data_IF_689080254484
#
_entry.id   IF_689080254484
#
_cell.length_a   1.000
_cell.length_b   1.000
_cell.length_c   1.000
_cell.angle_alpha   90.00
_cell.angle_beta   90.00
_cell.angle_gamma   90.00
#
_symmetry.space_group_name_H-M   'P 1'
#
loop_
_entity.id
_entity.type
_entity.pdbx_description
1 polymer ?
#
# COMPACT_ATOMS: atom_id res chain seq x y z
N UNK A 1 20.97 -14.35 -19.03
CA UNK A 1 19.45 -14.75 -19.50
C UNK A 1 18.47 -13.00 -18.95
N UNK A 2 17.06 -13.47 -19.02
CA UNK A 2 15.49 -12.62 -19.25
C UNK A 2 15.30 -13.40 -17.57
N UNK A 3 15.24 -12.17 -16.87
CA UNK A 3 15.16 -12.95 -15.24
C UNK A 3 14.20 -11.30 -14.76
N UNK A 4 13.25 -11.51 -14.44
CA UNK A 4 12.81 -9.94 -13.81
C UNK A 4 11.54 -10.51 -12.25
N UNK A 5 12.04 -10.37 -11.44
CA UNK A 5 11.68 -10.35 -9.94
C UNK A 5 10.87 -9.47 -9.39
N UNK A 6 10.04 -9.83 -8.57
CA UNK A 6 9.07 -9.16 -7.13
C UNK A 6 9.88 -9.16 -6.21
N UNK A 7 10.68 -8.43 -5.43
CA UNK A 7 11.57 -8.85 -4.85
C UNK A 7 10.57 -8.32 -2.98
N UNK A 8 9.76 -7.19 -3.42
CA UNK A 8 8.82 -7.01 -1.85
C UNK A 8 7.69 -6.22 -2.35
N UNK A 9 6.22 -6.08 -1.96
CA UNK A 9 5.49 -5.77 -1.70
C UNK A 9 4.71 -4.98 -0.58
N UNK A 10 5.07 -3.92 -0.30
CA UNK A 10 5.25 -3.20 1.27
C UNK A 10 3.97 -2.29 1.58
N UNK A 11 2.65 -2.41 2.28
CA UNK A 11 1.81 -1.69 2.24
C UNK A 11 2.30 -0.15 2.85
N UNK A 12 2.69 0.93 3.17
CA UNK A 12 2.90 1.90 3.78
C UNK A 12 2.30 1.87 5.24
N UNK A 13 0.72 1.41 5.02
CA UNK A 13 -0.04 1.20 6.42
C UNK A 13 -1.04 -0.12 6.43
N UNK A 14 -1.43 -0.70 7.13
CA UNK A 14 -2.26 -1.99 7.34
C UNK A 14 -4.04 -1.23 7.67
N UNK A 15 -4.15 -0.46 7.21
CA UNK A 15 -5.85 -0.17 7.26
C UNK A 15 -5.52 1.02 7.04
N UNK A 16 -6.75 1.50 6.00
CA UNK A 16 -7.62 2.51 5.39
C UNK A 16 -8.81 3.12 5.63
N UNK A 17 -9.35 3.92 5.69
CA UNK A 17 -10.85 4.34 5.27
C UNK A 17 -11.40 3.89 4.01
N UNK A 18 -12.33 3.22 3.80
CA UNK A 18 -13.09 3.29 2.31
C UNK A 18 -13.19 4.79 1.79
N UNK A 19 -12.50 4.91 0.61
CA UNK A 19 -12.75 6.43 0.19
C UNK A 19 -11.12 6.61 0.05
N UNK A 20 -10.39 6.89 0.56
CA UNK A 20 -9.43 7.59 1.52
C UNK A 20 -7.80 6.68 -0.07
N UNK A 21 -7.11 7.37 0.27
CA UNK A 21 -6.19 6.78 -0.35
C UNK A 21 -4.78 6.73 0.38
N UNK A 22 -4.08 5.01 -0.03
CA UNK A 22 -3.01 5.06 0.46
C UNK A 22 -1.78 4.63 -0.35
N UNK A 23 -0.53 4.48 0.00
CA UNK A 23 0.68 4.27 -0.88
C UNK A 23 0.65 2.93 -0.65
N UNK A 24 1.62 2.03 -1.73
CA UNK A 24 1.94 0.41 -1.65
C UNK A 24 3.26 0.69 -2.43
N UNK A 25 4.12 0.19 -1.69
CA UNK A 25 5.97 0.14 -2.10
C UNK A 25 6.09 -1.38 -2.65
N UNK A 26 6.47 -1.09 -4.52
CA UNK A 26 6.71 -2.64 -4.83
C UNK A 26 8.19 -2.35 -5.16
N UNK A 27 9.19 -2.89 -4.67
CA UNK A 27 10.37 -3.53 -5.49
C UNK A 27 10.35 -4.65 -6.29
N UNK A 28 10.64 -4.23 -7.38
CA UNK A 28 11.04 -4.69 -8.75
C UNK A 28 12.40 -5.06 -8.83
N UNK A 29 13.33 -5.78 -9.68
CA UNK A 29 14.70 -6.61 -9.87
C UNK A 29 14.69 -7.01 -11.50
N UNK A 30 14.98 -6.24 -12.24
CA UNK A 30 15.89 -7.40 -13.52
C UNK A 30 17.17 -7.77 -13.15
N UNK A 31 17.14 -9.23 -13.30
CA UNK A 31 18.08 -9.87 -12.70
C UNK A 31 19.54 -10.68 -13.92
N UNK A 32 18.27 -10.35 -14.91
CA UNK A 32 19.00 -10.59 -16.44
C UNK A 32 19.78 -10.09 -16.73
N UNK A 33 20.57 -10.34 -17.93
CA UNK A 33 21.83 -9.71 -18.49
C UNK A 33 21.01 -8.35 -19.53
N UNK A 34 20.15 -8.46 -19.72
CA UNK A 34 19.47 -7.67 -20.94
C UNK A 34 19.12 -5.74 -19.88
N UNK A 35 18.84 -4.96 -20.72
CA UNK A 35 17.57 -3.94 -20.43
C UNK A 35 16.56 -4.51 -21.03
N UNK A 36 15.49 -4.37 -19.78
CA UNK A 36 14.26 -4.88 -20.15
C UNK A 36 13.00 -4.13 -19.62
N UNK A 37 11.60 -3.79 -21.02
CA UNK A 37 10.90 -2.99 -20.30
C UNK A 37 9.61 -3.94 -20.32
N UNK A 38 9.15 -3.54 -18.90
CA UNK A 38 7.92 -4.59 -18.65
C UNK A 38 7.05 -3.66 -17.82
N UNK A 39 5.95 -4.44 -17.40
CA UNK A 39 4.45 -3.72 -16.98
C UNK A 39 4.21 -4.34 -15.27
N UNK A 40 4.16 -3.71 -14.66
CA UNK A 40 4.22 -4.08 -13.11
C UNK A 40 2.84 -4.20 -13.00
N UNK A 41 1.93 -5.16 -11.97
CA UNK A 41 0.65 -4.47 -12.28
C UNK A 41 0.39 -5.20 -10.56
N UNK A 42 -0.47 -3.99 -9.73
CA UNK A 42 -0.44 -4.20 -8.36
C UNK A 42 -2.07 -4.47 -7.88
N UNK A 43 -2.09 -5.24 -7.36
CA UNK A 43 -3.44 -6.11 -6.84
C UNK A 43 -4.08 -6.14 -5.67
N UNK A 44 -5.00 -6.05 -5.67
CA UNK A 44 -5.83 -5.91 -4.52
C UNK A 44 -6.90 -7.76 -4.04
N UNK A 45 -6.51 -8.77 -3.63
CA UNK A 45 -7.03 -9.84 -3.93
C UNK A 45 -6.77 -10.67 -5.23
N UNK A 46 -7.58 -10.05 -6.15
CA UNK A 46 -7.90 -10.62 -7.70
C UNK A 46 -7.69 -9.38 -8.37
N UNK A 47 -8.45 -8.22 -7.51
CA UNK A 47 -8.43 -7.15 -8.40
C UNK A 47 -7.65 -6.05 -8.58
N UNK A 48 -7.30 -5.58 -10.13
CA UNK A 48 -6.42 -4.81 -10.37
C UNK A 48 -6.43 -3.23 -9.32
N UNK A 49 -5.41 -2.67 -8.81
CA UNK A 49 -5.65 -1.45 -8.58
C UNK A 49 -4.95 -0.80 -9.77
N UNK A 50 -3.66 -0.89 -10.27
CA UNK A 50 -3.11 -0.28 -11.08
C UNK A 50 -1.83 -1.14 -11.77
N UNK A 51 -1.82 -0.69 -13.10
CA UNK A 51 -0.74 -1.10 -13.69
C UNK A 51 0.69 0.32 -14.15
N UNK A 52 2.14 -0.25 -14.18
CA UNK A 52 2.64 0.73 -14.74
C UNK A 52 4.38 0.21 -15.23
N UNK A 53 4.17 0.82 -16.72
CA UNK A 53 5.43 0.09 -17.40
C UNK A 53 6.89 0.88 -16.63
N UNK A 54 7.60 0.24 -16.25
CA UNK A 54 9.35 0.55 -16.50
C UNK A 54 9.77 -0.09 -16.84
N UNK A 55 11.19 0.58 -17.31
CA UNK A 55 12.63 0.07 -18.02
C UNK A 55 13.72 -0.14 -16.74
N UNK A 56 13.88 -1.23 -16.84
CA UNK A 56 15.38 -1.92 -15.91
C UNK A 56 16.71 -2.22 -16.82
N UNK A 57 17.71 -1.37 -16.44
CA UNK A 57 19.11 -2.15 -17.20
C UNK A 57 19.04 -3.09 -15.88
N UNK A 58 20.02 -4.03 -16.70
CA UNK A 58 20.79 -5.74 -16.11
C UNK A 58 21.40 -5.27 -15.16
N UNK A 59 20.25 -6.68 -14.18
CA UNK A 59 21.47 -6.51 -12.71
C UNK A 59 21.21 -5.70 -11.82
N UNK A 60 19.94 -4.81 -11.60
CA UNK A 60 19.52 -3.45 -11.49
C UNK A 60 18.16 -3.59 -10.34
N UNK A 61 17.47 -3.06 -9.69
CA UNK A 61 16.33 -3.10 -8.89
C UNK A 61 16.02 -1.90 -8.83
N UNK A 62 14.47 -1.25 -8.77
CA UNK A 62 13.79 -0.22 -8.08
C UNK A 62 12.77 -0.38 -7.52
N UNK A 63 12.33 0.53 -7.18
CA UNK A 63 10.68 0.69 -6.15
C UNK A 63 10.06 1.47 -6.84
N UNK A 64 8.80 0.92 -6.57
CA UNK A 64 7.79 1.86 -7.63
C UNK A 64 6.80 2.14 -6.40
N UNK A 65 6.72 3.14 -5.82
CA UNK A 65 5.09 3.50 -5.65
C UNK A 65 3.95 3.49 -6.11
N UNK A 66 2.92 2.51 -5.54
CA UNK A 66 1.38 3.21 -6.17
C UNK A 66 0.49 3.68 -4.92
N UNK A 67 -0.02 4.76 -5.37
CA UNK A 67 -1.14 5.15 -4.70
C UNK A 67 -2.36 4.05 -5.07
N UNK A 68 -3.34 3.39 -3.93
CA UNK A 68 -4.17 3.28 -3.85
C UNK A 68 -5.48 3.54 -3.38
N UNK A 69 -6.40 4.07 -4.28
CA UNK A 69 -7.38 4.80 -4.11
C UNK A 69 -8.55 3.49 -3.60
N UNK A 70 -9.00 3.57 -2.66
CA UNK A 70 -10.45 3.02 -1.99
C UNK A 70 -11.82 2.90 -2.54
N UNK A 71 -11.98 3.88 -2.83
CA UNK A 71 -13.56 4.56 -3.41
C UNK A 71 -14.31 2.88 -4.35
N UNK A 72 -13.70 2.47 -4.77
CA UNK A 72 -14.58 1.15 -5.02
C UNK A 72 -14.33 0.63 -4.88
N UNK A 73 -13.45 -0.23 -3.89
CA UNK A 73 -13.68 -1.07 -3.05
C UNK A 73 -14.28 -1.39 -1.75
N UNK A 74 -15.18 -2.57 -1.93
CA UNK A 74 -15.41 -2.97 -0.46
C UNK A 74 -14.96 -2.65 0.87
N UNK A 75 -15.87 -2.61 2.12
CA UNK A 75 -14.60 -2.82 3.65
C UNK A 75 -14.47 -4.54 3.74
N UNK A 76 -13.25 -4.56 4.32
CA UNK A 76 -12.81 -5.86 3.76
C UNK A 76 -11.50 -6.19 4.22
N UNK A 77 -10.83 -7.31 4.30
CA UNK A 77 -9.45 -7.82 4.50
C UNK A 77 -8.97 -7.85 3.16
N UNK A 78 -7.75 -7.39 2.52
CA UNK A 78 -7.24 -7.42 1.21
C UNK A 78 -5.72 -8.42 1.33
N UNK A 79 -5.43 -9.18 0.32
CA UNK A 79 -4.62 -9.08 0.51
C UNK A 79 -3.63 -8.51 -1.18
N UNK A 80 -2.58 -8.14 -0.77
CA UNK A 80 -2.06 -7.41 -1.45
C UNK A 80 -1.09 -8.08 -2.24
N UNK A 81 -0.49 -8.11 -3.54
CA UNK A 81 -0.04 -8.75 -4.83
C UNK A 81 0.85 -7.88 -5.56
N UNK A 82 1.69 -8.11 -6.22
CA UNK A 82 2.45 -7.47 -7.22
C UNK A 82 2.90 -8.90 -8.03
N UNK A 83 2.67 -8.50 -9.87
CA UNK A 83 2.98 -9.06 -10.74
C UNK A 83 3.55 -7.81 -11.11
N UNK A 84 5.27 -8.79 -11.99
CA UNK A 84 6.10 -7.92 -12.80
C UNK A 84 5.69 -9.38 -14.18
N UNK A 85 5.27 -8.49 -15.47
CA UNK A 85 5.09 -8.87 -16.38
C UNK A 85 6.29 -9.83 -17.40
N UNK A 86 5.88 -10.91 -17.22
CA UNK A 86 7.72 -12.10 -17.99
C UNK A 86 7.68 -11.53 -19.65
N UNK A 87 8.68 -11.41 -19.68
CA UNK A 87 9.33 -10.60 -21.01
C UNK A 87 9.79 -12.45 -21.94
N UNK A 88 9.69 -12.07 -23.06
CA UNK A 88 10.26 -12.77 -24.16
C UNK A 88 11.42 -13.15 -23.50
N UNK A 89 11.49 -14.27 -23.99
CA UNK A 89 12.58 -15.22 -23.28
C UNK A 89 12.88 -15.84 -22.20
N UNK A 90 12.12 -15.19 -21.10
CA UNK A 90 12.39 -15.29 -19.30
C UNK A 90 11.90 -16.92 -19.17
N UNK A 91 12.76 -17.49 -18.79
CA UNK A 91 12.49 -19.06 -18.25
C UNK A 91 11.71 -19.21 -17.11
N UNK A 92 12.84 -18.43 -16.03
CA UNK A 92 12.25 -18.23 -14.26
C UNK A 92 10.97 -17.31 -14.68
N UNK A 93 9.96 -17.69 -14.24
CA UNK A 93 8.64 -16.95 -13.89
C UNK A 93 7.80 -16.90 -12.88
N UNK A 94 8.46 -17.79 -12.09
CA UNK A 94 8.29 -18.17 -10.75
C UNK A 94 8.49 -16.84 -8.95
N UNK A 95 9.19 -15.98 -9.61
CA UNK A 95 9.76 -14.48 -8.31
C UNK A 95 9.07 -13.55 -9.58
N UNK A 96 8.43 -13.47 -10.29
CA UNK A 96 7.73 -12.56 -10.90
C UNK A 96 6.52 -12.45 -10.69
N UNK A 97 5.57 -13.33 -9.22
CA UNK A 97 4.90 -12.63 -8.56
C UNK A 97 5.28 -12.49 -7.06
N UNK A 98 4.47 -11.50 -6.38
CA UNK A 98 5.02 -11.48 -5.02
C UNK A 98 3.58 -11.63 -4.08
N UNK A 99 2.88 -11.88 -3.22
CA UNK A 99 2.14 -11.72 -2.15
C UNK A 99 2.44 -11.95 -0.85
N UNK A 100 2.20 -10.64 -0.33
CA UNK A 100 2.98 -10.50 1.28
C UNK A 100 2.35 -9.40 1.94
N UNK A 101 1.84 -8.35 1.25
CA UNK A 101 1.11 -7.22 2.14
C UNK A 101 -0.75 -7.86 2.34
N UNK A 102 -0.96 -7.24 3.58
CA UNK A 102 -2.55 -7.38 3.85
C UNK A 102 -2.86 -6.12 4.06
N UNK A 103 -3.85 -5.67 3.75
CA UNK A 103 -4.85 -4.21 4.44
C UNK A 103 -5.74 -4.20 4.48
N UNK A 104 -6.54 -3.40 5.74
CA UNK A 104 -7.92 -3.93 6.12
C UNK A 104 -8.98 -2.54 5.60
N UNK A 105 -9.51 -2.29 4.46
CA UNK A 105 -10.27 -1.51 4.18
C UNK A 105 -11.54 -1.60 5.51
N UNK A 106 -11.40 -0.70 6.27
CA UNK A 106 -12.80 0.07 7.34
C UNK A 106 -13.27 1.22 6.95
N UNK A 107 -13.82 1.40 8.13
CA UNK A 107 -14.79 2.93 8.08
C UNK A 107 -13.85 3.80 8.19
N UNK A 108 -14.03 5.01 7.64
CA UNK A 108 -12.93 6.23 8.21
C UNK A 108 -12.25 6.76 9.53
N UNK A 109 -11.24 6.59 9.61
CA UNK A 109 -10.95 7.03 11.07
C UNK A 109 -11.05 6.28 12.23
N UNK A 110 -11.00 4.36 11.43
CA UNK A 110 -10.51 3.50 12.26
C UNK A 110 -8.75 3.21 12.09
N UNK A 111 -8.26 3.39 13.18
CA UNK A 111 -6.91 3.20 13.36
C UNK A 111 -6.20 2.46 13.94
N UNK A 112 -6.82 1.54 14.54
CA UNK A 112 -6.55 0.15 15.50
C UNK A 112 -7.14 -0.87 14.74
N UNK A 113 -8.08 -1.19 14.15
CA UNK A 113 -8.30 -2.16 12.53
C UNK A 113 -9.25 -3.11 13.62
N UNK A 114 -10.21 -2.36 14.94
CA UNK A 114 -10.97 -2.99 15.20
C UNK A 114 -12.83 -2.89 14.38
N UNK A 115 -12.70 -2.60 13.16
CA UNK A 115 -13.74 -1.99 12.38
C UNK A 115 -14.59 -1.13 13.42
N UNK A 116 -14.18 -0.41 14.51
CA UNK A 116 -14.78 0.72 14.77
C UNK A 116 -14.38 2.09 14.55
N UNK A 117 -14.59 2.87 14.17
CA UNK A 117 -13.92 4.50 14.71
C UNK A 117 -14.82 5.10 15.90
N UNK A 118 -13.91 5.70 17.22
CA UNK A 118 -14.13 5.76 18.43
C UNK A 118 -13.05 5.94 19.05
N UNK A 119 -13.57 6.52 20.16
CA UNK A 119 -12.65 7.55 20.80
C UNK A 119 -11.06 7.11 21.05
N UNK A 120 -11.22 5.64 20.75
CA UNK A 120 -9.92 4.84 21.12
C UNK A 120 -8.69 5.43 19.29
N UNK A 121 -9.08 5.66 18.98
CA UNK A 121 -9.27 5.78 17.74
C UNK A 121 -8.36 6.98 17.52
N UNK A 122 -9.09 7.72 17.89
CA UNK A 122 -8.86 9.56 18.44
C UNK A 122 -7.59 9.75 19.24
N UNK A 123 -7.77 8.96 20.07
CA UNK A 123 -6.45 8.95 21.58
C UNK A 123 -4.95 8.27 20.86
N UNK A 124 -5.32 7.54 19.50
CA UNK A 124 -4.18 7.06 18.61
C UNK A 124 -3.63 8.22 17.75
N UNK A 125 -4.13 8.98 17.28
CA UNK A 125 -4.11 9.84 16.06
C UNK A 125 -3.60 10.66 16.96
N UNK A 126 -4.15 10.77 18.25
CA UNK A 126 -3.58 12.08 19.54
C UNK A 126 -1.91 12.23 19.46
N UNK A 127 -1.85 10.80 19.83
CA UNK A 127 -0.18 10.27 20.34
C UNK A 127 0.48 10.31 19.68
N UNK A 128 0.27 10.00 18.11
CA UNK A 128 0.97 10.41 16.62
C UNK A 128 0.84 11.75 16.39
N UNK A 129 0.25 12.65 16.85
CA UNK A 129 0.38 14.30 16.19
C UNK A 129 2.04 14.39 16.51
N UNK A 130 1.94 15.53 15.25
CA UNK A 130 3.33 16.25 14.97
C UNK A 130 4.50 15.29 14.98
N UNK A 131 4.21 14.30 14.08
CA UNK A 131 4.62 13.31 13.54
C UNK A 131 4.74 13.73 11.99
N UNK A 132 6.29 12.68 11.39
CA UNK A 132 6.48 12.90 10.24
C UNK A 132 7.25 11.27 9.92
N UNK A 133 7.61 10.57 9.04
CA UNK A 133 7.84 9.56 8.57
C UNK A 133 9.58 9.52 9.10
N UNK A 134 9.55 8.09 10.12
CA UNK A 134 10.87 7.95 10.78
C UNK A 134 10.84 8.81 12.32
N UNK A 135 9.77 9.59 12.21
CA UNK A 135 9.46 9.99 13.63
C UNK A 135 9.57 9.03 15.11
N UNK A 136 9.79 9.03 16.02
CA UNK A 136 9.27 7.84 17.25
C UNK A 136 8.25 7.93 17.27
N UNK A 137 6.98 8.34 17.31
CA UNK A 137 6.06 8.66 17.26
C UNK A 137 4.80 8.28 16.63
N UNK A 138 5.73 7.91 15.13
CA UNK A 138 5.12 7.78 13.61
C UNK A 138 3.85 6.48 13.77
N UNK A 139 2.64 6.36 13.48
CA UNK A 139 1.98 5.28 13.52
C UNK A 139 1.21 5.55 11.94
N UNK A 140 1.91 5.34 11.30
CA UNK A 140 0.92 5.14 9.67
C UNK A 140 0.08 5.33 9.27
N UNK A 141 -0.94 4.20 10.25
CA UNK A 141 -2.43 4.18 10.28
C UNK A 141 -2.86 5.21 10.92
N UNK A 142 -2.21 6.20 11.39
CA UNK A 142 -2.53 7.61 11.82
C UNK A 142 -2.78 8.94 10.70
N UNK A 143 -2.08 8.58 9.77
CA UNK A 143 -1.84 9.42 8.65
C UNK A 143 -3.38 9.16 8.04
N UNK A 144 -4.51 9.83 7.95
CA UNK A 144 -5.75 9.41 7.41
C UNK A 144 -5.62 9.83 5.99
N UNK A 145 -5.25 10.89 5.81
CA UNK A 145 -5.43 11.59 4.22
C UNK A 145 -4.08 10.87 3.48
N UNK A 146 -2.70 10.56 4.07
CA UNK A 146 -1.79 10.07 3.38
C UNK A 146 -1.13 10.94 2.98
N UNK A 147 -0.67 12.01 3.67
CA UNK A 147 -0.11 13.27 3.12
C UNK A 147 1.33 13.46 3.95
N UNK A 148 1.80 12.61 4.66
CA UNK A 148 3.08 11.64 5.23
C UNK A 148 3.10 13.01 6.81
N UNK A 149 2.24 13.57 7.09
CA UNK A 149 2.59 14.51 8.20
C UNK A 149 1.00 13.91 9.39
N UNK A 150 1.47 13.15 10.63
CA UNK A 150 0.24 13.45 11.76
C UNK A 150 -0.17 14.58 12.20
N UNK A 151 -1.08 15.45 11.89
CA UNK A 151 -1.50 16.94 12.37
C UNK A 151 -2.56 17.39 12.57
N UNK A 152 -3.18 18.10 12.59
CA UNK A 152 -4.64 18.69 12.79
C UNK A 152 -5.86 17.79 12.03
N UNK A 153 -5.39 18.02 10.67
CA UNK A 153 -6.32 17.19 9.98
C UNK A 153 -6.96 15.87 10.04
N UNK A 154 -5.63 14.91 10.01
CA UNK A 154 -5.80 13.66 10.60
C UNK A 154 -7.07 13.22 11.93
N UNK A 155 -6.88 14.12 12.87
CA UNK A 155 -7.57 14.31 14.43
C UNK A 155 -8.72 14.59 13.72
N UNK A 156 -9.29 15.84 12.93
CA UNK A 156 -10.27 16.36 12.42
C UNK A 156 -11.07 15.12 11.48
N UNK A 157 -10.32 14.65 10.74
CA UNK A 157 -11.11 13.37 9.90
C UNK A 157 -11.66 12.33 11.05
N UNK A 158 -10.50 11.67 11.81
CA UNK A 158 -10.84 10.92 12.90
C UNK A 158 -12.54 11.28 13.77
N UNK A 159 -12.17 12.61 14.08
CA UNK A 159 -13.14 13.22 14.80
C UNK A 159 -14.99 13.22 14.77
N UNK A 160 -14.72 13.37 12.73
CA UNK A 160 -16.07 14.17 12.43
C UNK A 160 -16.60 12.50 12.19
N UNK A 161 -15.93 10.82 12.27
CA UNK A 161 -16.62 10.15 11.92
C UNK A 161 -16.76 9.24 13.11
N UNK A 162 -16.72 9.92 14.00
CA UNK A 162 -17.08 8.99 15.48
C UNK A 162 -18.42 9.50 16.05
N UNK A 163 -19.22 8.14 16.48
CA UNK A 163 -18.73 6.91 16.23
C UNK A 163 -19.36 6.52 14.69
N UNK A 164 -18.51 5.54 14.48
CA UNK A 164 -18.77 4.59 13.09
C UNK A 164 -18.37 3.27 13.34
N UNK A 165 -19.36 2.50 12.90
CA UNK A 165 -18.88 0.84 13.00
C UNK A 165 -18.58 0.17 11.76
N UNK A 166 -18.08 -0.73 11.25
CA UNK A 166 -18.51 -1.05 9.74
C UNK A 166 -19.59 -2.38 10.27
N UNK A 167 -20.69 -2.51 9.30
CA UNK A 167 -22.00 -3.74 9.53
C UNK A 167 -21.47 -5.17 8.90
#
# INVERSE_FOLDING_TARGET
GHDIAVLSVNPLKTIVGQGYTMQINVTVANQGDYMETFNVTLYANTTTIKTREITLTSLNSTTITFAWDTSGFVKGNYTISAYAWSVLGETNKADNTLSDGSVLISCVGDVNGDRTTELTDYQLVKKAMASTLGSPNWNPNADINSDDIIDVTDYQIVKSHIPTTDP
#
